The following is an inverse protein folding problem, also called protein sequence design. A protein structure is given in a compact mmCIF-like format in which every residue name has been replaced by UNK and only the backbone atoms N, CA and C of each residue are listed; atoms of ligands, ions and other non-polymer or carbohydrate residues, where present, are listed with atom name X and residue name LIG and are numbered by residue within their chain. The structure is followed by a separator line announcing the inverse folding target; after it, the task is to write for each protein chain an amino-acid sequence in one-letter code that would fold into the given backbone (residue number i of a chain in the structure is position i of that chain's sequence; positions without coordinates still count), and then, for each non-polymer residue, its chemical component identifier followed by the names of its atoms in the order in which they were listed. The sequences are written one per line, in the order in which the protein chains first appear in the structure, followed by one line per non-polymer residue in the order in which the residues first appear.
data_IF_086683990784
#
_entry.id   IF_086683990784
#
_cell.length_a   1.000
_cell.length_b   1.000
_cell.length_c   1.000
_cell.angle_alpha   90.00
_cell.angle_beta   90.00
_cell.angle_gamma   90.00
#
_symmetry.space_group_name_H-M   'P 1'
#
loop_
_entity.id
_entity.type
_entity.pdbx_description
1 polymer ?
#
# COMPACT_ATOMS: atom_id res chain seq x y z
N UNK A 1 -30.41 23.91 42.00
CA UNK A 1 -30.78 23.01 40.86
C UNK A 1 -30.07 23.09 39.90
N UNK A 2 -29.29 21.97 39.59
CA UNK A 2 -28.33 22.17 37.62
C UNK A 2 -29.27 21.55 37.52
N UNK A 3 -29.52 22.55 36.17
CA UNK A 3 -29.98 22.33 34.78
C UNK A 3 -29.35 21.12 34.23
N UNK A 4 -29.87 19.71 34.36
CA UNK A 4 -29.47 18.93 32.82
C UNK A 4 -29.23 19.83 31.36
N UNK A 5 -28.37 20.36 31.48
CA UNK A 5 -27.85 20.40 29.54
C UNK A 5 -28.06 19.54 29.28
N UNK A 6 -29.11 19.05 28.12
CA UNK A 6 -28.88 18.34 27.00
C UNK A 6 -28.89 19.21 26.15
N UNK A 7 -27.47 18.95 25.07
CA UNK A 7 -26.86 19.44 24.45
C UNK A 7 -26.63 18.63 22.99
N UNK A 8 -27.27 19.07 21.89
CA UNK A 8 -27.09 18.51 20.76
C UNK A 8 -25.07 18.55 20.70
N UNK A 9 -24.67 17.48 20.21
CA UNK A 9 -22.71 17.81 19.79
C UNK A 9 -22.82 17.20 18.29
N UNK A 10 -22.61 17.67 17.57
CA UNK A 10 -21.90 17.22 16.24
C UNK A 10 -20.81 15.90 16.57
N UNK A 11 -21.39 15.05 15.68
CA UNK A 11 -20.01 13.93 16.20
C UNK A 11 -20.22 13.14 14.61
N UNK A 12 -19.29 13.71 13.98
CA UNK A 12 -18.62 12.90 12.60
C UNK A 12 -19.69 14.05 11.38
N UNK A 13 -20.49 12.59 10.91
CA UNK A 13 -21.60 13.35 9.92
C UNK A 13 -22.71 13.52 10.31
N UNK A 14 -22.99 12.66 11.80
CA UNK A 14 -24.44 13.26 12.57
C UNK A 14 -24.46 13.66 14.00
N UNK A 15 -25.56 13.79 14.32
CA UNK A 15 -25.72 14.58 15.28
C UNK A 15 -26.40 13.54 16.84
N UNK A 16 -25.44 13.56 17.93
CA UNK A 16 -25.65 12.98 19.00
C UNK A 16 -26.13 14.12 20.15
N UNK A 17 -27.13 13.02 21.15
CA UNK A 17 -27.33 14.22 22.19
C UNK A 17 -26.60 13.72 23.50
N UNK A 18 -25.74 14.69 24.12
CA UNK A 18 -24.69 14.75 25.17
C UNK A 18 -25.94 14.91 26.11
N UNK A 19 -25.66 14.04 27.60
CA UNK A 19 -26.33 14.05 28.52
C UNK A 19 -25.36 13.99 29.94
N UNK A 20 -24.51 14.44 29.45
CA UNK A 20 -22.92 14.88 30.09
C UNK A 20 -23.11 16.12 31.18
N UNK A 21 -22.95 15.72 32.64
CA UNK A 21 -22.92 17.14 33.79
C UNK A 21 -21.78 18.09 33.30
N UNK A 22 -20.47 17.64 32.68
CA UNK A 22 -19.44 18.58 32.47
C UNK A 22 -18.66 18.18 30.82
N UNK A 23 -18.87 19.35 30.64
CA UNK A 23 -18.12 20.29 29.00
C UNK A 23 -17.35 18.82 28.58
N UNK A 24 -17.07 18.38 27.15
CA UNK A 24 -16.28 17.85 26.91
C UNK A 24 -14.67 18.46 26.89
N UNK A 25 -13.90 18.01 27.47
CA UNK A 25 -12.09 18.78 27.91
C UNK A 25 -11.66 18.47 26.36
N UNK A 26 -12.11 17.19 25.69
CA UNK A 26 -11.29 16.45 24.10
C UNK A 26 -12.69 16.31 23.31
N UNK A 27 -12.65 16.97 22.63
CA UNK A 27 -13.79 15.97 20.84
C UNK A 27 -13.20 14.68 20.55
N UNK A 28 -14.54 13.97 20.63
CA UNK A 28 -14.31 12.46 20.21
C UNK A 28 -13.54 12.18 18.78
N UNK A 29 -12.36 11.50 18.93
CA UNK A 29 -12.14 11.11 17.92
C UNK A 29 -12.62 11.06 16.61
N UNK A 30 -12.74 11.27 15.19
CA UNK A 30 -13.36 10.47 14.29
C UNK A 30 -12.69 9.32 14.18
N UNK A 31 -13.15 7.83 14.43
CA UNK A 31 -12.89 6.68 14.43
C UNK A 31 -12.28 6.13 12.76
N UNK A 32 -12.94 6.47 11.95
CA UNK A 32 -12.95 6.14 10.81
C UNK A 32 -11.56 7.25 9.57
N UNK A 33 -11.44 8.09 10.62
CA UNK A 33 -10.23 8.86 9.50
C UNK A 33 -9.22 8.29 9.26
N UNK A 34 -8.81 7.44 9.77
CA UNK A 34 -7.45 6.81 9.71
C UNK A 34 -8.12 5.67 8.49
N UNK A 35 -8.95 5.67 7.89
CA UNK A 35 -9.76 4.72 6.91
C UNK A 35 -9.98 5.80 5.53
N UNK A 36 -10.70 6.85 5.58
CA UNK A 36 -10.60 8.07 4.81
C UNK A 36 -9.41 9.00 4.30
N UNK A 37 -8.40 9.18 5.44
CA UNK A 37 -6.98 9.64 4.91
C UNK A 37 -6.38 8.50 4.57
N UNK A 38 -6.43 7.54 4.64
CA UNK A 38 -5.49 6.54 3.61
C UNK A 38 -6.27 6.11 2.44
N UNK A 39 -7.11 5.94 2.29
CA UNK A 39 -7.83 6.10 0.96
C UNK A 39 -7.63 7.30 -0.38
N UNK A 40 -8.06 8.50 0.83
CA UNK A 40 -7.47 10.22 0.14
C UNK A 40 -6.39 10.00 -0.46
N UNK A 41 -5.47 9.55 0.39
CA UNK A 41 -3.68 9.16 0.36
C UNK A 41 -3.74 8.56 -1.32
N UNK A 42 -3.85 7.29 -1.30
CA UNK A 42 -4.23 6.40 -2.10
C UNK A 42 -4.67 6.56 -3.67
N UNK A 43 -5.52 7.72 -3.46
CA UNK A 43 -6.03 8.03 -4.72
C UNK A 43 -5.18 9.62 -5.06
N UNK A 44 -4.73 10.28 -4.19
CA UNK A 44 -3.98 11.66 -4.75
C UNK A 44 -2.38 10.87 -5.27
N UNK A 45 -1.62 9.91 -4.38
CA UNK A 45 -0.39 9.88 -3.82
C UNK A 45 0.14 8.36 -4.47
N UNK A 46 -0.71 7.55 -4.02
CA UNK A 46 -0.52 6.21 -4.43
C UNK A 46 -0.53 5.39 -5.60
N UNK A 47 -1.62 6.15 -6.11
CA UNK A 47 -1.47 5.57 -7.72
C UNK A 47 -0.56 6.15 -8.30
N UNK A 48 -0.06 7.31 -8.44
CA UNK A 48 1.01 8.09 -8.63
C UNK A 48 2.37 6.99 -8.99
N UNK A 49 2.90 7.00 -7.52
CA UNK A 49 3.87 5.78 -7.25
C UNK A 49 3.46 4.40 -7.77
N UNK A 50 2.63 4.04 -7.97
CA UNK A 50 2.60 2.69 -8.50
C UNK A 50 2.66 2.92 -10.03
N UNK A 51 2.30 3.96 -10.44
CA UNK A 51 3.04 4.23 -12.08
C UNK A 51 4.07 4.33 -12.37
N UNK A 52 4.90 5.25 -11.28
CA UNK A 52 5.95 5.54 -11.65
C UNK A 52 6.88 4.33 -11.49
N UNK A 53 6.39 3.59 -10.54
CA UNK A 53 7.57 2.91 -9.89
C UNK A 53 7.37 1.49 -11.48
N UNK A 54 6.22 1.38 -11.92
CA UNK A 54 6.26 0.46 -13.20
C UNK A 54 6.52 0.95 -14.47
N UNK A 55 6.85 2.43 -14.40
CA UNK A 55 6.87 3.23 -15.89
C UNK A 55 8.73 3.10 -15.81
N UNK A 56 9.34 3.25 -16.94
CA UNK A 56 8.79 2.88 -18.50
C UNK A 56 8.53 1.08 -17.99
N UNK A 57 7.61 0.49 -18.83
CA UNK A 57 7.99 -0.76 -19.73
C UNK A 57 9.04 -1.20 -20.56
N UNK A 58 9.62 -1.54 -21.05
CA UNK A 58 10.37 -1.75 -21.78
C UNK A 58 10.47 -3.16 -22.57
N UNK A 59 10.93 -3.18 -24.19
CA UNK A 59 10.68 -4.76 -24.01
C UNK A 59 12.04 -5.20 -24.08
N UNK A 60 11.87 -6.55 -24.47
CA UNK A 60 13.01 -7.33 -24.25
C UNK A 60 14.25 -7.19 -25.24
N UNK A 61 14.12 -6.46 -26.90
CA UNK A 61 14.87 -5.71 -27.74
C UNK A 61 15.35 -4.35 -27.28
N UNK A 62 14.91 -3.77 -26.34
CA UNK A 62 14.76 -2.32 -25.89
C UNK A 62 14.55 -1.23 -27.31
N UNK A 63 13.44 -1.84 -27.95
CA UNK A 63 13.22 -1.05 -29.33
C UNK A 63 11.63 -0.27 -29.12
N UNK A 64 10.64 -0.95 -27.74
CA UNK A 64 9.42 -0.15 -27.59
C UNK A 64 9.49 0.47 -26.01
N UNK A 65 9.17 1.54 -25.57
CA UNK A 65 8.75 1.53 -24.32
C UNK A 65 7.84 2.73 -24.10
N UNK A 66 7.01 1.75 -23.13
CA UNK A 66 5.84 2.33 -22.79
C UNK A 66 5.68 2.86 -21.37
N UNK A 67 5.32 4.12 -21.18
CA UNK A 67 5.35 4.84 -20.07
C UNK A 67 4.10 5.57 -19.91
N UNK A 68 3.14 5.14 -18.44
CA UNK A 68 2.38 5.73 -17.90
C UNK A 68 2.74 7.69 -17.38
N UNK A 69 1.81 8.29 -18.29
CA UNK A 69 2.01 9.47 -18.28
C UNK A 69 0.83 10.39 -17.01
N UNK A 70 -0.45 9.87 -17.09
CA UNK A 70 -1.51 10.78 -16.38
C UNK A 70 -2.53 9.26 -16.00
N UNK A 71 -3.29 9.54 -15.02
CA UNK A 71 -4.60 8.46 -14.94
C UNK A 71 -5.26 9.81 -14.38
N UNK A 72 -7.00 9.02 -14.72
CA UNK A 72 -7.71 9.84 -14.57
C UNK A 72 -8.83 9.31 -13.80
N UNK A 73 -9.34 9.41 -12.25
CA UNK A 73 -10.74 8.75 -11.75
C UNK A 73 -11.96 9.28 -12.18
N UNK A 74 -13.22 8.55 -13.30
CA UNK A 74 -13.68 8.97 -13.74
C UNK A 74 -15.25 9.22 -12.78
N UNK A 75 -15.48 9.87 -11.65
CA UNK A 75 -16.40 9.63 -10.74
C UNK A 75 -17.47 10.03 -11.04
N UNK A 76 -17.80 11.03 -12.41
CA UNK A 76 -18.99 10.91 -12.62
C UNK A 76 -19.62 10.05 -13.95
N UNK A 77 -18.77 9.15 -14.13
CA UNK A 77 -19.37 8.03 -14.55
C UNK A 77 -19.63 6.51 -14.16
N UNK A 78 -20.01 6.70 -12.94
CA UNK A 78 -20.52 5.54 -11.90
C UNK A 78 -21.50 4.92 -12.25
N UNK A 79 -21.91 3.84 -12.92
CA UNK A 79 -23.15 3.27 -13.22
C UNK A 79 -24.40 2.82 -12.37
N UNK A 80 -24.39 3.03 -11.11
CA UNK A 80 -25.02 2.99 -10.28
C UNK A 80 -24.89 3.53 -8.96
N UNK A 81 -25.95 3.58 -8.08
CA UNK A 81 -26.39 5.12 -6.84
C UNK A 81 -25.84 3.62 -5.65
N UNK A 82 -25.29 4.23 -4.83
CA UNK A 82 -24.96 2.95 -3.45
C UNK A 82 -25.83 2.26 -3.34
N UNK A 83 -27.42 2.50 -3.46
CA UNK A 83 -28.89 2.18 -3.06
C UNK A 83 -28.83 0.86 -4.10
N UNK A 84 -28.54 0.93 -5.35
CA UNK A 84 -29.01 0.21 -6.22
C UNK A 84 -27.47 -0.98 -6.08
N UNK A 85 -26.42 -0.22 -5.94
CA UNK A 85 -25.35 -1.30 -5.94
C UNK A 85 -25.68 -1.96 -4.84
N UNK A 86 -26.58 -2.50 -3.37
CA UNK A 86 -26.87 -3.56 -2.62
C UNK A 86 -28.29 -3.89 -3.34
N UNK A 87 -29.32 -3.33 -3.78
CA UNK A 87 -30.14 -4.20 -4.42
C UNK A 87 -29.75 -5.20 -5.78
N UNK A 88 -28.61 -4.35 -6.75
CA UNK A 88 -28.42 -5.71 -7.41
C UNK A 88 -27.35 -6.37 -7.80
N UNK A 89 -26.77 -6.51 -6.22
CA UNK A 89 -25.80 -7.30 -6.16
C UNK A 89 -24.18 -6.64 -6.79
N UNK A 90 -24.25 -5.17 -7.31
CA UNK A 90 -23.32 -4.63 -8.19
C UNK A 90 -22.32 -4.22 -7.36
N UNK A 91 -21.24 -3.75 -7.76
CA UNK A 91 -19.90 -3.02 -6.89
C UNK A 91 -20.02 -1.28 -7.12
N UNK A 92 -20.34 -0.77 -6.31
CA UNK A 92 -20.05 0.51 -6.22
C UNK A 92 -18.58 1.14 -6.41
N UNK A 93 -18.35 1.11 -8.27
CA UNK A 93 -17.06 1.92 -8.58
C UNK A 93 -16.98 2.63 -9.35
N UNK A 94 -15.76 3.34 -9.90
CA UNK A 94 -15.57 4.66 -11.37
C UNK A 94 -14.62 3.76 -12.33
N UNK A 95 -14.38 4.24 -13.54
CA UNK A 95 -13.67 3.45 -14.13
C UNK A 95 -12.35 4.68 -14.03
N UNK A 96 -11.24 3.82 -13.96
CA UNK A 96 -9.85 4.37 -14.41
C UNK A 96 -9.55 4.48 -15.50
N UNK A 97 -8.93 5.52 -16.18
CA UNK A 97 -8.68 5.85 -17.05
C UNK A 97 -6.84 6.28 -17.02
N UNK A 98 -6.08 5.66 -18.08
CA UNK A 98 -4.74 5.70 -17.67
C UNK A 98 -4.21 6.37 -19.15
N UNK A 99 -3.45 7.60 -19.43
CA UNK A 99 -2.99 8.37 -20.52
C UNK A 99 -1.67 7.42 -20.30
N UNK A 100 -1.64 6.68 -21.62
CA UNK A 100 -0.43 6.36 -22.26
C UNK A 100 0.24 6.41 -23.23
N UNK A 101 2.00 6.87 -23.19
CA UNK A 101 3.22 6.86 -24.22
C UNK A 101 3.75 5.66 -24.68
N UNK A 102 3.26 5.39 -25.89
CA UNK A 102 3.85 4.61 -26.56
C UNK A 102 5.44 4.58 -27.14
N UNK A 103 6.45 4.61 -27.01
CA UNK A 103 7.76 5.51 -27.55
C UNK A 103 8.57 4.42 -28.34
N UNK A 104 8.67 4.18 -30.10
CA UNK A 104 9.17 3.12 -30.65
C UNK A 104 10.32 3.94 -31.15
N UNK A 105 11.96 3.71 -30.63
CA UNK A 105 13.31 4.13 -30.63
C UNK A 105 13.64 3.87 -32.28
N UNK A 106 13.35 2.40 -32.97
CA UNK A 106 13.80 2.81 -33.96
C UNK A 106 12.97 3.65 -35.07
N UNK A 107 11.65 3.21 -34.52
CA UNK A 107 11.21 4.77 -35.74
C UNK A 107 10.85 6.37 -35.44
N UNK A 108 11.47 6.58 -33.73
CA UNK A 108 11.20 7.60 -33.50
C UNK A 108 9.88 7.67 -33.47
N UNK A 109 9.02 7.10 -33.43
CA UNK A 109 7.76 7.31 -33.26
C UNK A 109 7.00 7.57 -31.95
N UNK A 110 6.14 8.35 -31.50
CA UNK A 110 5.63 8.40 -30.47
C UNK A 110 3.87 8.65 -30.78
N UNK A 111 3.91 7.31 -29.80
CA UNK A 111 1.86 7.33 -30.05
C UNK A 111 1.27 8.08 -28.36
N UNK A 112 0.15 8.49 -28.49
CA UNK A 112 -0.30 8.77 -27.40
C UNK A 112 -1.90 7.88 -27.01
N UNK A 113 -2.02 7.65 -26.06
CA UNK A 113 -3.89 7.31 -26.27
C UNK A 113 -3.93 7.08 -25.09
N UNK A 114 -5.22 7.35 -24.61
CA UNK A 114 -6.21 6.90 -22.89
C UNK A 114 -6.65 5.33 -23.06
N UNK A 115 -6.04 4.58 -22.23
CA UNK A 115 -6.64 3.46 -21.91
C UNK A 115 -7.32 3.14 -20.64
N UNK A 116 -8.95 2.48 -20.74
CA UNK A 116 -9.31 1.56 -19.77
C UNK A 116 -8.68 0.86 -18.98
N UNK A 117 -8.34 0.89 -17.43
CA UNK A 117 -7.49 0.13 -17.06
C UNK A 117 -8.35 -0.69 -16.23
N UNK A 118 -9.60 -0.22 -15.69
CA UNK A 118 -10.66 -1.03 -15.21
C UNK A 118 -11.28 -0.07 -14.39
N UNK A 119 -12.11 -0.30 -13.26
CA UNK A 119 -13.08 -0.33 -12.57
C UNK A 119 -12.72 0.05 -11.03
N UNK A 120 -12.30 0.86 -10.17
CA UNK A 120 -11.89 0.89 -9.17
C UNK A 120 -13.20 1.16 -8.08
N UNK A 121 -13.09 0.67 -6.76
CA UNK A 121 -13.84 0.52 -6.62
C UNK A 121 -13.74 1.99 -5.29
N UNK A 122 -15.41 2.45 -5.35
CA UNK A 122 -15.00 4.05 -4.62
C UNK A 122 -16.18 3.75 -3.35
N UNK A 123 -14.96 4.14 -2.39
CA UNK A 123 -15.29 4.72 -0.84
C UNK A 123 -16.42 5.36 -0.50
N UNK A 124 -17.52 4.96 0.52
CA UNK A 124 -18.68 5.83 0.70
C UNK A 124 -17.90 6.74 1.92
N UNK A 125 -19.21 7.60 2.39
CA UNK A 125 -19.19 8.95 3.26
C UNK A 125 -19.14 7.79 4.57
N UNK A 126 -19.38 6.70 4.77
CA UNK A 126 -19.38 6.35 6.31
C UNK A 126 -17.77 5.19 5.96
N UNK A 127 -17.12 5.54 4.98
CA UNK A 127 -15.39 4.76 4.98
C UNK A 127 -15.90 2.93 4.63
N UNK A 128 -16.86 2.88 4.25
CA UNK A 128 -16.97 1.43 3.69
C UNK A 128 -16.99 1.51 1.80
N UNK A 129 -16.91 -0.02 1.81
CA UNK A 129 -16.93 -0.09 0.29
C UNK A 129 -17.76 -1.27 0.50
N UNK A 130 -18.65 -0.97 -1.39
CA UNK A 130 -19.85 -1.85 -1.38
C UNK A 130 -19.17 -2.84 -2.74
N UNK A 131 -18.87 -4.43 -2.34
CA UNK A 131 -18.63 -5.16 -3.32
C UNK A 131 -19.72 -6.51 -3.46
N UNK A 132 -19.98 -6.71 -4.58
CA UNK A 132 -21.16 -7.21 -4.89
C UNK A 132 -21.90 -7.26 -4.05
N UNK A 133 -22.68 -5.70 -3.81
CA UNK A 133 -24.19 -5.72 -3.02
C UNK A 133 -23.35 -5.56 -1.79
N UNK A 134 -22.61 -6.32 -0.88
CA UNK A 134 -22.38 -6.33 0.71
C UNK A 134 -21.17 -5.24 0.92
N UNK A 135 -21.69 -4.26 1.63
CA UNK A 135 -20.85 -3.51 2.65
C UNK A 135 -19.84 -3.85 3.22
N UNK A 136 -18.61 -3.84 2.78
CA UNK A 136 -17.35 -3.75 3.62
C UNK A 136 -16.17 -2.94 3.75
N UNK A 137 -15.55 -3.39 5.33
CA UNK A 137 -14.36 -2.40 5.38
C UNK A 137 -12.99 -2.85 5.14
N UNK A 138 -12.01 -2.08 4.88
CA UNK A 138 -10.67 -2.45 4.61
C UNK A 138 -10.05 -2.37 6.14
N UNK A 139 -9.24 -3.12 6.95
CA UNK A 139 -9.04 -3.30 8.22
C UNK A 139 -7.36 -3.10 8.15
N UNK A 140 -7.17 -1.70 8.88
CA UNK A 140 -5.61 -1.68 8.88
C UNK A 140 -5.03 -2.50 9.26
N UNK A 141 -3.56 -2.92 8.68
CA UNK A 141 -2.89 -3.96 9.51
C UNK A 141 -1.41 -3.41 9.46
N UNK A 142 -0.64 -4.10 10.65
CA UNK A 142 0.44 -4.03 10.62
C UNK A 142 1.61 -4.30 10.15
N UNK A 143 2.49 -3.87 9.57
CA UNK A 143 3.63 -4.20 8.72
C UNK A 143 5.08 -3.93 9.15
N UNK A 144 5.79 -5.08 9.07
CA UNK A 144 7.09 -4.26 9.46
C UNK A 144 7.32 -2.84 8.47
N UNK A 145 8.00 -2.30 8.95
CA UNK A 145 8.58 -1.35 8.11
C UNK A 145 9.45 -1.38 7.07
N UNK A 146 9.63 -0.44 5.72
CA UNK A 146 10.66 -1.16 5.26
C UNK A 146 12.53 -0.94 5.82
N UNK A 147 13.27 -1.61 5.68
CA UNK A 147 14.64 -1.06 6.60
C UNK A 147 15.38 -2.53 6.69
N UNK A 148 16.22 -2.35 7.62
CA UNK A 148 17.79 -3.52 7.72
C UNK A 148 17.19 -3.90 9.64
N UNK A 149 16.83 -4.86 9.90
CA UNK A 149 16.52 -5.83 10.65
C UNK A 149 18.08 -6.56 10.90
N UNK A 150 18.73 -6.37 12.55
CA UNK A 150 19.93 -6.97 12.94
C UNK A 150 19.35 -8.02 13.85
N UNK A 151 19.82 -9.56 13.45
CA UNK A 151 19.38 -9.74 15.13
C UNK A 151 20.62 -10.72 15.32
N UNK A 152 20.94 -11.24 16.51
CA UNK A 152 21.81 -11.76 17.09
C UNK A 152 21.36 -13.14 17.83
N UNK A 153 21.75 -14.61 16.85
CA UNK A 153 21.64 -15.71 17.75
C UNK A 153 23.01 -16.35 18.43
N UNK A 154 23.26 -17.71 19.46
CA UNK A 154 24.17 -18.30 19.80
C UNK A 154 23.85 -19.62 19.39
N UNK A 155 24.84 -20.14 18.75
CA UNK A 155 24.68 -21.62 18.88
C UNK A 155 25.23 -22.32 19.97
N UNK A 156 24.98 -23.71 19.67
CA UNK A 156 25.13 -24.99 21.10
C UNK A 156 25.95 -24.22 21.66
N UNK A 157 27.29 -24.04 21.45
CA UNK A 157 28.53 -23.56 21.54
C UNK A 157 29.02 -22.51 22.25
N UNK A 158 28.07 -21.72 21.88
CA UNK A 158 27.68 -20.46 22.67
C UNK A 158 28.26 -19.27 21.69
N UNK A 159 28.55 -19.70 20.56
CA UNK A 159 29.38 -18.66 19.83
C UNK A 159 27.81 -18.01 18.98
N UNK A 160 28.50 -16.43 18.76
CA UNK A 160 27.52 -15.43 18.44
C UNK A 160 27.48 -15.55 16.70
N UNK A 161 26.30 -15.84 16.33
CA UNK A 161 25.84 -15.81 14.53
C UNK A 161 24.84 -14.86 14.22
N UNK A 162 25.66 -13.80 13.60
CA UNK A 162 24.87 -12.55 13.12
C UNK A 162 24.26 -13.09 12.35
N UNK A 163 22.63 -12.45 12.21
CA UNK A 163 21.49 -12.20 10.82
C UNK A 163 21.57 -10.78 10.58
N UNK A 164 21.45 -10.64 9.53
CA UNK A 164 20.62 -9.48 9.30
C UNK A 164 19.67 -9.60 8.10
N UNK A 165 18.35 -9.26 8.27
CA UNK A 165 17.04 -8.95 7.19
C UNK A 165 16.74 -7.59 6.57
N UNK A 166 17.03 -7.81 5.11
CA UNK A 166 16.74 -6.16 4.00
C UNK A 166 15.44 -5.98 3.91
N UNK A 167 14.69 -5.81 4.55
CA UNK A 167 13.22 -5.43 3.84
C UNK A 167 12.95 -4.46 3.01
N UNK A 168 12.89 -4.47 1.51
CA UNK A 168 12.62 -3.40 0.68
C UNK A 168 10.94 -2.82 0.63
N UNK A 169 10.49 -1.52 -0.06
CA UNK A 169 9.45 -1.27 0.27
C UNK A 169 8.68 -2.32 -0.48
N UNK A 170 9.36 -2.82 -2.29
CA UNK A 170 8.79 -3.39 -2.87
C UNK A 170 9.74 -4.16 -3.05
N UNK A 171 9.22 -5.80 -3.43
CA UNK A 171 10.22 -6.98 -4.16
C UNK A 171 10.33 -8.20 -2.51
N UNK A 172 11.78 -8.46 -3.29
CA UNK A 172 12.24 -9.72 -2.62
C UNK A 172 12.70 -9.32 -1.55
N UNK A 173 12.72 -9.97 -0.01
CA UNK A 173 13.50 -9.90 1.13
C UNK A 173 14.60 -10.76 1.00
N UNK A 174 15.45 -9.77 1.81
CA UNK A 174 17.03 -10.45 1.51
C UNK A 174 17.60 -10.70 3.17
N UNK A 175 17.69 -11.92 3.21
CA UNK A 175 17.78 -12.48 4.67
C UNK A 175 19.53 -12.93 4.48
N UNK A 176 20.58 -12.30 5.59
CA UNK A 176 21.79 -12.59 5.72
C UNK A 176 22.01 -13.32 6.82
N UNK A 177 22.99 -14.25 7.12
CA UNK A 177 23.28 -15.14 7.87
C UNK A 177 24.91 -15.26 7.92
N UNK A 178 25.15 -15.65 9.17
CA UNK A 178 26.46 -16.50 9.64
C UNK A 178 26.66 -17.84 9.89
N UNK A 179 27.13 -18.40 9.50
CA UNK A 179 27.11 -19.44 9.91
C UNK A 179 28.17 -20.21 10.79
N UNK A 180 28.22 -20.84 11.98
CA UNK A 180 29.17 -21.48 13.17
C UNK A 180 30.60 -21.59 12.73
N UNK A 181 31.01 -22.00 10.80
CA UNK A 181 32.01 -22.01 10.14
C UNK A 181 32.80 -20.82 9.69
N UNK A 182 31.99 -19.43 10.17
CA UNK A 182 32.39 -18.41 9.39
C UNK A 182 31.80 -17.68 8.12
N UNK A 183 30.96 -18.81 7.63
CA UNK A 183 30.35 -18.72 6.20
C UNK A 183 29.11 -17.32 6.36
N UNK A 184 29.53 -16.47 5.45
CA UNK A 184 28.37 -15.69 5.48
C UNK A 184 27.21 -16.47 3.80
N UNK A 185 26.45 -16.32 4.63
CA UNK A 185 25.42 -17.05 3.32
C UNK A 185 24.25 -15.69 3.44
N UNK A 186 23.80 -15.70 1.93
CA UNK A 186 22.32 -15.14 1.72
C UNK A 186 21.35 -15.57 0.95
N UNK A 187 20.01 -15.30 1.58
CA UNK A 187 18.78 -15.64 0.77
C UNK A 187 18.07 -14.61 0.30
N UNK A 188 17.69 -15.00 -0.52
CA UNK A 188 16.50 -14.49 -1.62
C UNK A 188 15.15 -15.25 -0.78
N UNK A 189 13.98 -14.02 -0.87
CA UNK A 189 12.99 -14.84 -0.39
C UNK A 189 12.25 -16.37 -0.17
N UNK A 190 13.34 -16.64 0.80
CA UNK A 190 13.34 -17.87 1.43
C UNK A 190 13.36 -18.98 0.57
N UNK A 191 14.45 -18.75 -0.91
CA UNK A 191 14.95 -19.45 -1.48
C UNK A 191 16.05 -20.47 -1.22
N UNK A 192 16.98 -20.46 -2.20
CA UNK A 192 18.30 -21.44 -2.10
C UNK A 192 19.32 -20.37 -1.66
N UNK A 193 19.80 -20.64 -0.15
CA UNK A 193 21.11 -20.33 0.16
C UNK A 193 21.84 -20.32 -0.91
N UNK A 194 22.26 -18.54 -0.91
CA UNK A 194 23.81 -18.59 -2.09
C UNK A 194 24.52 -18.60 -0.94
N UNK A 195 25.85 -19.69 -0.93
CA UNK A 195 26.93 -19.51 0.34
C UNK A 195 28.11 -18.49 -0.58
N UNK A 196 28.94 -17.61 -0.25
CA UNK A 196 30.04 -17.32 -0.70
C UNK A 196 31.14 -17.50 0.27
N UNK A 197 31.74 -18.20 -0.04
CA UNK A 197 33.40 -18.84 0.77
C UNK A 197 33.81 -17.43 1.34
N UNK A 198 33.62 -17.10 2.85
CA UNK A 198 34.92 -15.78 2.86
C UNK A 198 36.10 -16.39 2.65
N UNK A 199 37.02 -15.60 2.08
CA UNK A 199 38.36 -15.92 1.74
C UNK A 199 38.76 -15.38 3.34
N UNK A 200 39.75 -16.43 3.80
CA UNK A 200 40.24 -16.87 4.71
C UNK A 200 41.92 -15.76 4.69
N UNK A 201 41.49 -14.45 5.13
CA UNK A 201 42.55 -13.93 5.48
C UNK A 201 43.98 -14.38 6.13
N UNK A 202 44.72 -14.86 4.79
CA UNK A 202 45.85 -15.67 5.27
C UNK A 202 47.18 -14.17 5.93
N UNK A 203 46.59 -13.80 7.21
CA UNK A 203 47.80 -13.41 8.03
C UNK A 203 48.82 -13.59 8.06
N UNK A 204 49.83 -14.16 7.21
CA UNK A 204 51.56 -14.66 7.22
C UNK A 204 52.51 -13.55 8.42
N UNK A 205 52.98 -14.40 9.58
CA UNK A 205 53.51 -13.51 10.08
C UNK A 205 54.83 -13.57 9.84
#
# INVERSE_FOLDING_TARGET
MEKNRIQPIKSGTGMRISYARQDDVLEVPNLIEIQKDSYDWFLREGLAEVFEDISPIEDYSDQLSLEFVDYQLCKDDVKYSIEECKERDATYAAPLKVKVRLHNKETDEIKQHEIFMGDLPLMTATGTFIINGAERVIVSQLVRSPGIYYGIAHDKIGKELYSSTVIPNRGAWLEYETDSNDVFNVRVDRTRKVTKPTAKSTTKT
#
